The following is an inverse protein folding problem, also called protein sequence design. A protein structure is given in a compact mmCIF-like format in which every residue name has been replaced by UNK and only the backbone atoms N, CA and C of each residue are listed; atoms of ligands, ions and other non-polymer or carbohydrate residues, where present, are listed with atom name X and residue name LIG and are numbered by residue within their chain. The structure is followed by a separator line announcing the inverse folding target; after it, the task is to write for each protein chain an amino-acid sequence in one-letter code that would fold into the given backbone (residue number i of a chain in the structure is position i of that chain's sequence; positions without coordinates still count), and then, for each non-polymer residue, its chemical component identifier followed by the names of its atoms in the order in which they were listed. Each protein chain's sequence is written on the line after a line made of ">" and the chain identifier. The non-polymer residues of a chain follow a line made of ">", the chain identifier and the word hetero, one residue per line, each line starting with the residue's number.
data_IF_065924551230
#
_entry.id   IF_065924551230
#
_cell.length_a   1.000
_cell.length_b   1.000
_cell.length_c   1.000
_cell.angle_alpha   90.00
_cell.angle_beta   90.00
_cell.angle_gamma   90.00
#
_symmetry.space_group_name_H-M   'P 1'
#
loop_
_entity.id
_entity.type
_entity.pdbx_description
1 polymer ?
#
# COMPACT_ATOMS: atom_id res chain seq x y z
N UNK A 1 -15.41 64.58 7.29
CA UNK A 1 -16.00 63.82 7.48
C UNK A 1 -16.68 62.54 6.77
N UNK A 2 -17.03 62.47 5.43
CA UNK A 2 -17.99 61.50 5.14
C UNK A 2 -17.11 60.70 4.38
N UNK A 3 -15.81 61.24 4.05
CA UNK A 3 -14.44 60.49 3.29
C UNK A 3 -13.97 58.84 4.25
N UNK A 4 -13.67 59.17 5.61
CA UNK A 4 -13.13 57.87 6.77
C UNK A 4 -14.25 57.42 6.84
N UNK A 5 -15.40 57.31 6.62
CA UNK A 5 -16.41 56.35 7.18
C UNK A 5 -16.77 55.28 6.01
N UNK A 6 -16.06 55.61 4.83
CA UNK A 6 -16.42 54.98 3.78
C UNK A 6 -15.12 54.37 3.51
N UNK A 7 -14.07 54.40 3.82
CA UNK A 7 -12.81 53.89 4.52
C UNK A 7 -12.92 52.68 5.07
N UNK A 8 -13.31 52.95 6.30
CA UNK A 8 -14.14 52.03 7.42
C UNK A 8 -14.73 50.66 6.57
N UNK A 9 -15.88 50.84 6.31
CA UNK A 9 -16.72 50.21 5.58
C UNK A 9 -15.83 49.13 4.76
N UNK A 10 -15.00 49.71 3.78
CA UNK A 10 -13.92 49.12 2.95
C UNK A 10 -13.23 48.10 3.42
N UNK A 11 -12.55 48.39 4.46
CA UNK A 11 -11.68 47.75 5.51
C UNK A 11 -12.00 46.49 5.96
N UNK A 12 -13.38 47.09 6.46
CA UNK A 12 -13.86 45.64 7.71
C UNK A 12 -14.44 44.59 6.43
N UNK A 13 -15.00 45.17 5.68
CA UNK A 13 -15.24 44.33 4.30
C UNK A 13 -13.70 43.16 3.96
N UNK A 14 -13.15 44.16 3.87
CA UNK A 14 -11.57 43.35 2.96
C UNK A 14 -11.14 42.73 4.01
N UNK A 15 -11.32 42.85 5.91
CA UNK A 15 -11.58 41.95 6.68
C UNK A 15 -12.09 41.06 6.45
N UNK A 16 -12.94 41.01 6.90
CA UNK A 16 -14.26 39.71 6.51
C UNK A 16 -13.78 38.66 5.27
N UNK A 17 -13.92 38.96 4.47
CA UNK A 17 -13.94 38.67 2.93
C UNK A 17 -12.02 37.64 3.08
N UNK A 18 -10.72 38.57 3.59
CA UNK A 18 -9.49 37.83 3.86
C UNK A 18 -9.66 37.27 5.27
N UNK A 19 -10.74 36.82 6.49
CA UNK A 19 -10.50 36.38 6.84
C UNK A 19 -11.69 34.86 6.50
N UNK A 20 -12.19 35.16 5.86
CA UNK A 20 -13.03 33.84 4.80
C UNK A 20 -11.88 32.96 4.03
N UNK A 21 -11.59 33.68 3.32
CA UNK A 21 -10.54 32.97 2.43
C UNK A 21 -9.68 32.24 3.31
N UNK A 22 -8.89 32.66 4.12
CA UNK A 22 -7.54 32.45 5.13
C UNK A 22 -8.12 31.37 5.79
N UNK A 23 -9.60 31.20 6.43
CA UNK A 23 -9.92 30.26 6.89
C UNK A 23 -10.41 28.88 6.16
N UNK A 24 -10.77 29.12 4.72
CA UNK A 24 -11.15 28.24 3.74
C UNK A 24 -9.60 27.89 3.06
N UNK A 25 -8.87 28.60 3.01
CA UNK A 25 -7.64 28.05 2.49
C UNK A 25 -7.01 27.10 3.28
N UNK A 26 -7.11 27.62 4.75
CA UNK A 26 -6.26 26.71 5.75
C UNK A 26 -7.54 25.14 5.75
N UNK A 27 -8.40 25.44 5.68
CA UNK A 27 -8.97 24.03 5.75
C UNK A 27 -8.88 23.09 4.82
N UNK A 28 -8.53 23.09 3.14
CA UNK A 28 -8.29 22.74 2.38
C UNK A 28 -7.16 22.28 2.44
N UNK A 29 -5.83 22.93 2.83
CA UNK A 29 -4.56 22.71 3.01
C UNK A 29 -4.68 21.66 4.35
N UNK A 30 -5.39 21.91 5.18
CA UNK A 30 -5.43 20.58 6.28
C UNK A 30 -6.47 19.44 6.44
N UNK A 31 -7.17 19.70 4.88
CA UNK A 31 -7.79 17.97 4.53
C UNK A 31 -6.67 17.43 3.31
N UNK A 32 -5.76 18.51 2.50
CA UNK A 32 -5.22 17.76 1.76
C UNK A 32 -3.99 16.61 2.46
N UNK A 33 -3.38 17.54 3.69
CA UNK A 33 -2.71 17.00 4.68
C UNK A 33 -2.90 15.68 5.16
N UNK A 34 -4.43 15.84 5.76
CA UNK A 34 -5.06 14.62 6.68
C UNK A 34 -4.77 13.51 5.49
N UNK A 35 -5.87 13.98 4.12
CA UNK A 35 -5.40 12.57 2.76
C UNK A 35 -4.17 12.18 2.95
N UNK A 36 -3.23 12.87 2.90
CA UNK A 36 -1.70 11.93 2.52
C UNK A 36 -1.61 11.13 4.01
N UNK A 37 -1.51 11.71 5.12
CA UNK A 37 -1.07 11.36 6.83
C UNK A 37 -2.15 9.75 6.80
N UNK A 38 -3.55 10.00 6.17
CA UNK A 38 -4.44 8.61 6.41
C UNK A 38 -3.84 7.01 5.44
N UNK A 39 -3.06 8.09 4.20
CA UNK A 39 -2.24 7.19 3.41
C UNK A 39 -1.29 6.35 4.00
N UNK A 40 -0.83 7.47 4.26
CA UNK A 40 0.66 6.67 5.32
C UNK A 40 0.40 5.82 6.05
N UNK A 41 -0.22 6.49 7.27
CA UNK A 41 -0.89 5.42 8.21
C UNK A 41 -1.64 4.03 7.70
N UNK A 42 -2.71 4.32 6.81
CA UNK A 42 -2.91 3.01 6.34
C UNK A 42 -2.44 1.74 5.30
N UNK A 43 -1.59 2.74 4.56
CA UNK A 43 -0.70 1.71 3.78
C UNK A 43 0.79 0.89 4.84
N UNK A 44 0.69 1.49 5.62
CA UNK A 44 2.15 1.18 6.48
C UNK A 44 1.48 0.74 7.72
N UNK A 45 0.27 -0.10 8.06
CA UNK A 45 -0.42 -0.75 8.94
C UNK A 45 -1.08 -2.08 8.34
N UNK A 46 -1.24 -2.20 7.09
CA UNK A 46 -1.19 -2.87 5.77
C UNK A 46 -0.13 -3.91 5.75
N UNK A 47 0.83 -2.81 5.50
CA UNK A 47 2.05 -3.25 5.05
C UNK A 47 2.52 -4.15 6.22
N UNK A 48 2.80 -3.96 7.74
CA UNK A 48 2.76 -4.55 8.90
C UNK A 48 2.42 -5.69 8.83
N UNK A 49 0.94 -5.67 9.02
CA UNK A 49 -0.06 -6.51 9.10
C UNK A 49 0.47 -7.74 8.17
N UNK A 50 0.63 -7.69 7.04
CA UNK A 50 0.67 -8.62 5.86
C UNK A 50 2.28 -8.86 6.34
N UNK A 51 3.05 -8.28 5.80
CA UNK A 51 4.80 -8.60 6.43
C UNK A 51 5.07 -9.61 7.36
N UNK A 52 3.79 -9.65 8.84
CA UNK A 52 3.85 -10.36 10.01
C UNK A 52 3.38 -11.98 9.43
N UNK A 53 1.94 -11.85 9.07
CA UNK A 53 1.32 -12.64 8.43
C UNK A 53 2.53 -13.36 7.63
N UNK A 54 2.72 -13.29 6.42
CA UNK A 54 3.73 -13.57 5.41
C UNK A 54 4.78 -14.15 6.40
N UNK A 55 5.69 -13.58 7.37
CA UNK A 55 6.73 -13.94 8.29
C UNK A 55 6.40 -15.44 8.94
N UNK A 56 5.61 -14.88 9.57
CA UNK A 56 4.38 -16.33 10.51
C UNK A 56 4.11 -17.27 9.54
N UNK A 57 3.73 -17.05 8.59
CA UNK A 57 3.55 -18.17 7.48
C UNK A 57 4.96 -19.02 6.90
N UNK A 58 6.06 -18.43 6.86
CA UNK A 58 7.28 -18.92 6.33
C UNK A 58 7.58 -19.68 7.46
N UNK A 59 7.56 -18.71 8.82
CA UNK A 59 8.39 -19.82 9.77
C UNK A 59 7.54 -21.15 10.32
N UNK A 60 6.27 -21.30 10.12
CA UNK A 60 5.81 -21.95 10.27
C UNK A 60 5.99 -23.15 9.22
N UNK A 61 6.04 -23.19 7.89
CA UNK A 61 6.77 -24.13 7.01
C UNK A 61 8.28 -24.64 7.76
N UNK A 62 9.22 -22.99 7.83
CA UNK A 62 10.75 -23.65 8.47
C UNK A 62 10.02 -24.64 9.46
N UNK A 63 9.55 -24.02 10.56
CA UNK A 63 9.96 -25.38 11.56
C UNK A 63 9.06 -26.35 11.36
N UNK A 64 7.85 -26.92 10.01
CA UNK A 64 7.61 -28.19 9.44
C UNK A 64 9.12 -28.86 9.22
N UNK A 65 9.76 -28.06 7.95
CA UNK A 65 11.14 -28.68 7.40
C UNK A 65 12.29 -29.11 9.00
N UNK A 66 12.30 -28.15 9.48
CA UNK A 66 13.46 -28.49 10.79
C UNK A 66 12.85 -29.72 11.59
N UNK A 67 11.17 -29.78 12.20
CA UNK A 67 10.76 -31.59 12.53
C UNK A 67 10.99 -32.53 11.34
N UNK A 68 10.83 -32.56 9.90
CA UNK A 68 10.84 -33.76 8.68
C UNK A 68 12.76 -33.95 9.39
N UNK A 69 13.66 -32.98 9.69
CA UNK A 69 15.02 -33.61 9.41
C UNK A 69 15.15 -34.12 10.84
N UNK A 70 14.64 -33.41 11.82
CA UNK A 70 14.67 -34.29 13.22
C UNK A 70 13.90 -35.49 13.12
N UNK A 71 12.49 -35.78 12.61
CA UNK A 71 12.28 -37.16 12.45
C UNK A 71 13.14 -38.24 11.72
N UNK A 72 13.41 -37.64 10.55
CA UNK A 72 14.39 -38.50 9.46
C UNK A 72 15.65 -39.00 10.18
N UNK A 73 16.15 -37.91 11.47
CA UNK A 73 17.35 -38.43 12.38
C UNK A 73 17.01 -39.78 12.87
N UNK A 74 15.99 -39.54 13.15
CA UNK A 74 15.23 -41.07 14.51
C UNK A 74 15.37 -42.05 13.61
N UNK A 75 16.08 -43.11 14.44
CA UNK A 75 16.47 -44.39 13.98
C UNK A 75 15.14 -45.36 13.86
N UNK A 76 14.65 -45.02 15.05
CA UNK A 76 13.15 -45.89 15.18
C UNK A 76 12.02 -45.09 14.18
N UNK A 77 11.86 -43.66 13.54
CA UNK A 77 11.76 -43.73 12.52
C UNK A 77 11.59 -44.36 11.46
N UNK A 78 12.88 -44.63 11.12
CA UNK A 78 13.15 -45.15 9.71
C UNK A 78 12.81 -46.73 9.68
N UNK A 79 12.60 -47.25 11.03
CA UNK A 79 11.62 -48.57 11.10
C UNK A 79 9.72 -48.66 10.92
N UNK A 80 9.51 -47.34 10.74
CA UNK A 80 8.34 -47.72 10.61
C UNK A 80 7.52 -48.02 9.55
N UNK A 81 6.73 -48.50 8.96
CA UNK A 81 5.90 -48.35 7.65
C UNK A 81 6.09 -47.41 6.83
N UNK A 82 6.62 -47.22 5.58
CA UNK A 82 6.22 -45.86 4.57
C UNK A 82 5.46 -45.14 4.68
N UNK A 83 3.81 -45.57 4.96
CA UNK A 83 3.29 -44.85 4.96
C UNK A 83 2.71 -44.19 6.42
N UNK A 84 3.31 -44.95 7.57
CA UNK A 84 2.82 -44.10 8.73
C UNK A 84 4.08 -43.19 8.91
N UNK A 85 5.59 -43.51 8.49
CA UNK A 85 6.45 -42.22 8.08
C UNK A 85 5.94 -41.01 7.09
N UNK A 86 5.35 -41.38 6.59
CA UNK A 86 4.45 -40.35 5.25
C UNK A 86 3.58 -39.45 6.19
N UNK A 87 2.78 -39.92 7.28
CA UNK A 87 2.14 -39.43 8.00
C UNK A 87 2.26 -38.73 8.70
N UNK A 88 3.28 -39.13 9.99
CA UNK A 88 4.24 -38.16 10.14
C UNK A 88 4.77 -37.30 10.25
N UNK A 89 6.27 -37.37 9.04
CA UNK A 89 6.43 -36.35 8.14
C UNK A 89 5.84 -35.07 7.95
N UNK A 90 4.33 -35.51 7.46
CA UNK A 90 3.69 -34.19 6.96
C UNK A 90 2.47 -33.74 8.01
N UNK A 91 1.91 -34.56 8.72
CA UNK A 91 0.97 -34.53 10.00
C UNK A 91 1.07 -33.11 10.46
N UNK A 92 1.98 -32.70 10.64
CA UNK A 92 2.21 -31.18 10.95
C UNK A 92 2.70 -30.15 9.88
N UNK A 93 2.35 -30.80 8.66
CA UNK A 93 2.52 -29.52 7.33
C UNK A 93 0.86 -29.91 6.91
N UNK A 94 0.02 -30.86 7.42
CA UNK A 94 -1.19 -30.45 6.82
C UNK A 94 -2.31 -29.64 7.66
N UNK A 95 -1.90 -28.82 8.58
CA UNK A 95 -2.39 -28.20 8.97
C UNK A 95 -2.24 -26.41 8.53
N UNK A 96 -1.45 -26.45 7.85
CA UNK A 96 -1.18 -24.80 7.46
C UNK A 96 -1.81 -25.14 5.67
N UNK A 97 -2.79 -23.67 5.59
CA UNK A 97 -4.05 -23.42 4.47
C UNK A 97 -2.87 -23.14 3.51
N UNK A 98 -1.93 -22.94 3.35
CA UNK A 98 -1.25 -22.98 2.30
C UNK A 98 -1.22 -24.39 1.52
N UNK A 99 -1.59 -24.42 0.24
CA UNK A 99 -1.18 -25.73 -0.07
C UNK A 99 0.09 -26.52 -0.66
N UNK A 100 0.51 -26.64 0.15
CA UNK A 100 2.34 -26.94 0.15
C UNK A 100 2.21 -28.48 0.23
N UNK A 101 2.53 -29.05 -0.87
CA UNK A 101 2.96 -30.59 -0.99
C UNK A 101 4.44 -30.57 -0.51
N UNK A 102 5.11 -30.68 0.68
CA UNK A 102 6.28 -31.11 1.23
C UNK A 102 6.82 -32.26 0.80
N UNK A 103 8.52 -32.59 0.57
CA UNK A 103 8.96 -33.60 -0.07
C UNK A 103 10.39 -33.46 0.27
N UNK A 104 11.25 -35.00 0.27
CA UNK A 104 12.30 -35.18 0.60
C UNK A 104 13.06 -35.75 -0.60
N UNK A 105 13.82 -35.53 -0.68
CA UNK A 105 15.13 -35.94 -1.67
C UNK A 105 16.21 -36.14 -0.88
N UNK A 106 16.72 -37.01 -1.68
CA UNK A 106 18.64 -38.10 -1.12
C UNK A 106 19.48 -37.24 -1.43
N UNK A 107 20.87 -37.66 -1.54
CA UNK A 107 21.94 -36.90 -1.56
C UNK A 107 22.05 -37.00 -3.59
N UNK A 108 21.46 -37.88 -4.07
CA UNK A 108 21.04 -38.24 -5.49
C UNK A 108 20.19 -37.11 -6.22
N UNK A 109 19.11 -36.82 -5.33
CA UNK A 109 17.96 -35.98 -5.61
C UNK A 109 17.30 -36.61 -6.21
N UNK A 110 16.86 -37.54 -5.89
CA UNK A 110 15.89 -39.09 -5.77
C UNK A 110 14.81 -38.39 -4.97
N UNK A 111 13.46 -38.93 -5.15
CA UNK A 111 12.56 -38.82 -4.24
C UNK A 111 12.50 -39.73 -3.51
N UNK A 112 12.65 -39.43 -2.10
CA UNK A 112 12.35 -40.74 -1.17
C UNK A 112 10.96 -40.29 -0.56
N UNK A 113 10.39 -39.47 -0.30
CA UNK A 113 9.29 -39.25 0.51
C UNK A 113 8.20 -37.82 -0.45
N UNK A 114 7.09 -37.68 -0.48
CA UNK A 114 6.23 -36.81 -0.73
C UNK A 114 4.84 -36.96 0.11
N UNK A 115 4.45 -35.73 0.52
CA UNK A 115 2.92 -34.97 1.34
C UNK A 115 2.20 -35.44 0.67
N UNK A 116 1.86 -36.36 -0.96
CA UNK A 116 1.03 -36.10 -2.30
C UNK A 116 0.14 -37.21 -1.65
N UNK A 117 -1.35 -37.37 -2.09
CA UNK A 117 -1.92 -38.41 -1.82
C UNK A 117 -1.72 -39.79 -2.78
N UNK A 118 -0.79 -39.57 -3.40
CA UNK A 118 -0.71 -40.71 -4.28
C UNK A 118 0.51 -42.04 -3.97
N UNK A 119 0.35 -42.74 -3.83
CA UNK A 119 1.82 -43.87 -3.31
C UNK A 119 1.93 -44.63 -3.84
N UNK A 120 2.20 -43.77 -5.46
CA UNK A 120 2.89 -44.49 -6.51
C UNK A 120 4.64 -43.72 -6.46
N UNK A 121 5.43 -44.59 -6.04
CA UNK A 121 7.00 -44.22 -6.66
C UNK A 121 7.08 -43.56 -8.11
N UNK A 122 6.72 -41.75 -8.51
CA UNK A 122 7.11 -41.29 -9.43
C UNK A 122 8.88 -41.53 -9.33
N UNK A 123 9.27 -41.99 -10.89
CA UNK A 123 10.65 -41.35 -10.44
C UNK A 123 10.96 -39.90 -11.11
N UNK A 124 11.32 -38.99 -9.81
CA UNK A 124 11.52 -37.97 -10.24
C UNK A 124 12.42 -37.56 -9.29
N UNK A 125 13.55 -37.14 -9.97
CA UNK A 125 14.88 -36.72 -9.88
C UNK A 125 15.27 -34.75 -9.76
N UNK A 126 15.24 -34.58 -8.71
CA UNK A 126 15.64 -33.10 -8.73
C UNK A 126 17.08 -32.45 -8.60
N UNK A 127 17.97 -33.27 -8.80
CA UNK A 127 19.20 -33.12 -8.73
C UNK A 127 19.48 -31.54 -9.64
N UNK A 128 18.98 -31.16 -10.68
CA UNK A 128 19.55 -30.11 -11.30
C UNK A 128 18.61 -28.96 -10.84
N UNK A 129 17.57 -29.36 -9.87
CA UNK A 129 16.76 -27.92 -9.77
C UNK A 129 17.75 -27.34 -8.85
N UNK A 130 17.95 -25.98 -8.52
CA UNK A 130 18.72 -24.77 -8.35
C UNK A 130 18.30 -24.50 -6.32
N UNK A 131 17.30 -24.78 -5.79
CA UNK A 131 17.17 -24.91 -4.49
C UNK A 131 18.22 -26.73 -3.79
N UNK A 132 18.14 -27.80 -4.80
CA UNK A 132 19.28 -28.75 -4.62
C UNK A 132 20.49 -28.56 -4.61
N UNK A 133 20.99 -28.20 -5.91
CA UNK A 133 22.31 -26.96 -5.90
C UNK A 133 22.98 -26.48 -5.12
N UNK A 134 21.77 -25.77 -4.24
CA UNK A 134 22.43 -24.50 -3.12
C UNK A 134 22.95 -25.20 -2.10
N UNK A 135 22.31 -26.15 -1.34
CA UNK A 135 21.99 -26.85 -0.47
C UNK A 135 23.49 -27.88 -0.91
N UNK A 136 23.51 -28.57 -1.79
CA UNK A 136 24.66 -29.34 -1.80
C UNK A 136 26.06 -28.81 -2.14
N UNK A 137 26.16 -27.62 -2.47
CA UNK A 137 27.21 -26.67 -2.62
C UNK A 137 27.71 -26.06 -1.62
N UNK A 138 26.72 -25.52 -0.59
CA UNK A 138 26.62 -24.61 0.38
C UNK A 138 26.29 -25.27 1.25
N UNK A 139 26.99 -25.40 2.29
CA UNK A 139 26.38 -26.08 3.94
C UNK A 139 26.00 -25.06 5.02
N UNK A 140 26.43 -23.88 4.55
CA UNK A 140 26.08 -22.69 5.21
C UNK A 140 24.43 -21.90 5.13
N UNK A 141 23.52 -22.57 3.85
CA UNK A 141 22.30 -22.39 3.60
C UNK A 141 21.22 -22.89 4.45
N UNK A 142 20.86 -21.67 5.11
CA UNK A 142 20.01 -22.19 6.20
C UNK A 142 18.62 -22.26 5.52
N UNK A 143 17.18 -21.86 5.61
CA UNK A 143 16.46 -22.15 4.45
C UNK A 143 16.54 -21.36 3.41
N UNK A 144 16.43 -22.02 2.36
CA UNK A 144 16.23 -21.68 0.92
C UNK A 144 15.03 -21.16 0.42
N UNK A 145 14.80 -19.75 -0.05
CA UNK A 145 13.30 -19.53 -1.07
C UNK A 145 14.25 -19.64 -1.87
N UNK A 146 13.51 -20.29 -2.86
CA UNK A 146 13.64 -20.52 -4.59
C UNK A 146 12.97 -20.11 -5.26
N UNK A 147 13.03 -19.30 -6.57
CA UNK A 147 12.56 -18.58 -7.11
C UNK A 147 11.42 -19.45 -8.20
N UNK A 148 9.71 -18.33 -8.61
CA UNK A 148 8.72 -18.83 -8.84
C UNK A 148 9.09 -19.69 -10.51
N UNK A 149 8.56 -20.92 -10.16
CA UNK A 149 8.93 -21.68 -11.12
C UNK A 149 7.11 -22.09 -11.44
N UNK A 150 7.12 -22.99 -12.54
CA UNK A 150 6.12 -23.58 -13.28
C UNK A 150 5.84 -25.07 -12.46
N UNK A 151 5.27 -25.56 -11.40
CA UNK A 151 4.66 -27.03 -10.79
C UNK A 151 4.92 -28.08 -12.39
N UNK A 152 5.59 -28.83 -12.47
CA UNK A 152 4.60 -30.03 -13.24
C UNK A 152 4.29 -30.78 -12.63
N UNK A 153 3.83 -30.76 -11.27
CA UNK A 153 3.55 -32.00 -10.52
C UNK A 153 1.59 -31.78 -9.93
N UNK A 154 1.12 -30.13 -10.36
CA UNK A 154 0.22 -29.32 -10.57
C UNK A 154 -0.17 -28.63 -11.16
N UNK A 155 -1.44 -28.85 -12.35
CA UNK A 155 -2.04 -27.99 -12.77
C UNK A 155 -0.98 -26.68 -13.65
N UNK A 156 0.09 -26.71 -13.61
CA UNK A 156 0.96 -25.92 -14.30
C UNK A 156 0.98 -24.39 -13.19
N UNK A 157 0.31 -24.58 -12.12
CA UNK A 157 0.59 -23.40 -11.10
C UNK A 157 2.01 -23.00 -10.90
N UNK A 158 1.92 -21.44 -10.85
CA UNK A 158 2.98 -20.90 -10.50
C UNK A 158 3.22 -21.05 -8.87
N UNK A 159 4.31 -22.04 -8.56
CA UNK A 159 4.83 -22.16 -6.89
C UNK A 159 6.33 -21.98 -6.67
N UNK A 160 6.49 -21.57 -5.73
CA UNK A 160 7.81 -20.90 -5.32
C UNK A 160 8.40 -22.42 -3.87
N UNK A 161 9.94 -23.07 -4.12
CA UNK A 161 10.38 -23.91 -3.45
C UNK A 161 10.85 -23.05 -2.04
N UNK A 162 10.76 -23.66 -0.72
CA UNK A 162 11.52 -23.24 0.78
C UNK A 162 11.68 -24.47 0.75
N UNK A 163 13.21 -24.51 1.19
CA UNK A 163 13.66 -26.06 1.34
C UNK A 163 15.34 -25.52 2.05
N UNK A 164 15.76 -27.06 2.90
CA UNK A 164 16.34 -26.71 3.67
C UNK A 164 17.34 -27.92 3.39
N UNK A 165 18.94 -28.20 3.64
CA UNK A 165 19.58 -28.75 3.46
C UNK A 165 19.45 -30.24 4.88
N UNK A 166 19.55 -31.04 4.56
CA UNK A 166 20.07 -32.56 5.22
C UNK A 166 20.64 -32.81 5.40
N UNK A 167 21.53 -32.91 6.28
CA UNK A 167 22.88 -32.91 6.99
C UNK A 167 23.61 -34.28 7.91
N UNK A 168 24.20 -35.18 7.73
CA UNK A 168 24.40 -35.91 7.86
C UNK A 168 25.40 -36.18 9.35
N UNK A 169 25.84 -37.00 9.74
CA UNK A 169 26.45 -37.03 11.20
C UNK A 169 27.99 -36.29 11.10
N UNK A 170 28.25 -36.10 10.33
CA UNK A 170 29.87 -35.58 9.83
C UNK A 170 29.70 -34.11 9.34
N UNK A 171 28.56 -33.61 9.09
CA UNK A 171 28.18 -32.99 8.10
C UNK A 171 28.06 -32.85 6.27
N UNK A 172 28.08 -34.00 6.02
CA UNK A 172 28.20 -34.49 4.76
C UNK A 172 26.71 -34.33 4.44
N UNK A 173 27.01 -34.08 2.99
CA UNK A 173 25.06 -34.16 2.08
C UNK A 173 24.28 -35.11 1.98
N UNK A 174 23.29 -34.99 2.87
CA UNK A 174 22.74 -36.04 3.11
C UNK A 174 21.17 -36.27 2.08
N UNK A 175 20.84 -34.94 1.25
CA UNK A 175 19.90 -34.74 0.46
C UNK A 175 19.37 -33.16 1.36
N UNK A 176 17.64 -33.33 0.58
CA UNK A 176 17.42 -32.09 1.01
C UNK A 176 15.90 -32.27 1.31
N UNK A 177 15.24 -31.47 2.30
CA UNK A 177 13.82 -31.58 2.32
C UNK A 177 13.12 -30.41 2.01
N UNK A 178 12.02 -30.24 1.00
CA UNK A 178 11.30 -28.63 0.91
C UNK A 178 9.79 -28.81 0.83
N UNK A 179 9.08 -27.81 0.71
CA UNK A 179 8.00 -27.42 0.61
C UNK A 179 7.68 -26.67 -0.90
N UNK A 180 6.94 -27.32 -1.23
CA UNK A 180 6.28 -26.17 -2.52
C UNK A 180 4.78 -25.28 -1.78
N UNK A 181 4.99 -23.99 -2.39
CA UNK A 181 4.21 -23.42 -1.44
C UNK A 181 3.38 -22.59 -3.06
N UNK A 182 2.59 -22.94 -3.57
CA UNK A 182 1.72 -22.68 -4.41
C UNK A 182 1.42 -21.11 -4.27
N UNK A 183 1.56 -20.25 -5.44
CA UNK A 183 1.08 -18.75 -5.43
C UNK A 183 -0.33 -18.55 -5.45
N UNK A 184 -0.95 -19.10 -5.94
CA UNK A 184 -2.47 -19.40 -5.64
C UNK A 184 -2.90 -18.34 -4.61
N UNK A 185 -2.63 -19.29 -3.22
CA UNK A 185 -2.90 -18.91 -1.98
C UNK A 185 -2.54 -17.73 -1.63
N UNK A 186 -1.39 -17.59 -2.11
CA UNK A 186 -0.66 -15.75 -1.62
C UNK A 186 -1.88 -14.83 -2.86
N UNK A 187 -2.19 -15.17 -3.75
CA UNK A 187 -3.00 -14.18 -4.35
C UNK A 187 -4.19 -14.34 -3.30
N UNK A 188 -4.65 -15.33 -3.29
CA UNK A 188 -6.00 -15.31 -2.81
C UNK A 188 -6.02 -14.02 -1.19
N UNK A 189 -4.82 -14.34 -0.80
CA UNK A 189 -4.72 -13.56 0.15
C UNK A 189 -4.61 -12.12 0.01
N UNK A 190 -3.63 -11.56 -0.98
CA UNK A 190 -3.81 -10.15 -1.52
C UNK A 190 -4.46 -9.37 -2.29
N UNK A 191 -5.76 -10.00 -2.62
CA UNK A 191 -7.15 -9.89 -3.48
C UNK A 191 -8.46 -9.84 -2.57
N UNK A 192 -7.37 -10.11 -1.26
CA UNK A 192 -9.04 -9.40 -0.47
C UNK A 192 -8.75 -8.06 0.05
N UNK A 193 -7.60 -7.15 -0.07
CA UNK A 193 -6.92 -5.92 0.30
C UNK A 193 -7.71 -5.34 -0.82
N UNK A 194 -8.56 -4.40 -0.40
CA UNK A 194 -8.86 -2.57 -1.21
C UNK A 194 -7.77 -1.71 -0.95
N UNK A 195 -7.00 -1.37 -2.25
CA UNK A 195 -6.24 -0.77 -2.49
C UNK A 195 -6.51 0.55 -3.40
N UNK A 196 -7.48 0.22 -3.50
CA UNK A 196 -8.07 1.51 -5.15
C UNK A 196 -7.97 0.62 -6.36
N UNK A 197 -8.20 1.51 -7.43
CA UNK A 197 -8.18 1.03 -8.87
C UNK A 197 -7.53 1.03 -9.27
N UNK A 198 -5.84 1.61 -8.52
CA UNK A 198 -4.92 1.76 -9.39
C UNK A 198 -3.87 1.48 -8.20
N UNK A 199 -4.62 0.78 -7.23
CA UNK A 199 -3.32 0.55 -6.16
C UNK A 199 -3.00 -0.51 -6.68
N UNK A 200 -1.47 -1.25 -5.68
CA UNK A 200 -0.82 -2.44 -6.05
C UNK A 200 -0.11 -3.16 -4.63
N UNK A 201 -0.39 -4.53 -4.53
CA UNK A 201 0.71 -5.08 -3.36
C UNK A 201 1.64 -6.20 -4.25
N UNK A 202 2.78 -6.03 -3.41
CA UNK A 202 3.79 -6.97 -4.31
C UNK A 202 4.71 -7.62 -3.25
N UNK A 203 5.05 -8.53 -3.72
CA UNK A 203 6.31 -9.53 -2.92
C UNK A 203 7.23 -10.02 -3.80
N UNK A 204 8.83 -9.42 -3.44
CA UNK A 204 9.67 -9.85 -3.85
C UNK A 204 10.83 -10.26 -3.47
N UNK A 205 11.48 -11.44 -3.85
CA UNK A 205 12.72 -11.73 -3.09
C UNK A 205 13.60 -10.33 -3.07
N UNK A 206 14.63 -10.38 -2.34
CA UNK A 206 15.82 -9.19 -1.96
C UNK A 206 17.15 -9.44 -2.75
N UNK A 207 16.63 -10.07 -3.96
CA UNK A 207 17.28 -10.31 -5.66
C UNK A 207 16.58 -8.84 -6.15
N UNK A 208 15.21 -8.71 -6.04
CA UNK A 208 14.53 -7.71 -6.80
C UNK A 208 13.57 -8.62 -7.93
N UNK A 209 13.62 -9.97 -7.96
CA UNK A 209 12.33 -10.98 -8.54
C UNK A 209 11.30 -10.89 -7.80
N UNK A 210 10.47 -10.26 -8.84
CA UNK A 210 9.22 -10.29 -8.36
C UNK A 210 8.45 -11.94 -8.17
N UNK A 211 7.66 -12.27 -6.99
CA UNK A 211 6.85 -13.10 -6.30
C UNK A 211 6.13 -13.13 -6.49
N UNK A 212 5.21 -12.04 -6.19
CA UNK A 212 3.30 -12.02 -6.27
C UNK A 212 3.27 -11.00 -6.37
N UNK A 213 1.90 -10.68 -6.94
CA UNK A 213 1.27 -9.18 -6.99
C UNK A 213 -0.53 -9.48 -7.00
N UNK A 214 -0.72 -8.43 -6.78
CA UNK A 214 -2.21 -7.95 -6.89
C UNK A 214 -1.97 -6.47 -7.56
N UNK A 215 -3.01 -6.19 -8.41
CA UNK A 215 -3.43 -6.75 -9.32
C UNK A 215 -2.84 -7.95 -9.79
N UNK A 216 -3.08 -8.81 -10.12
CA UNK A 216 -2.62 -10.34 -10.67
C UNK A 216 -2.53 -10.23 -12.46
N UNK A 217 -0.84 -10.55 -12.61
CA UNK A 217 -0.54 -10.56 -13.77
C UNK A 217 0.62 -11.85 -14.07
N UNK A 218 0.32 -13.10 -14.46
CA UNK A 218 0.97 -14.45 -14.67
C UNK A 218 2.64 -13.69 -15.24
N UNK A 219 2.66 -12.94 -16.37
CA UNK A 219 3.48 -12.46 -17.06
C UNK A 219 4.50 -12.21 -16.73
N UNK A 220 4.08 -11.04 -14.89
CA UNK A 220 5.19 -10.27 -14.73
C UNK A 220 5.94 -11.22 -13.41
N UNK A 221 5.20 -12.32 -13.03
CA UNK A 221 5.46 -13.38 -11.93
C UNK A 221 7.15 -13.75 -12.78
N UNK A 222 8.11 -13.90 -11.23
CA UNK A 222 9.79 -14.40 -11.90
C UNK A 222 10.28 -13.25 -12.41
N UNK A 223 9.80 -12.21 -13.19
CA UNK A 223 10.23 -11.64 -13.86
C UNK A 223 11.82 -10.11 -12.67
N UNK A 224 12.94 -10.15 -13.48
CA UNK A 224 13.95 -9.60 -12.57
C UNK A 224 13.56 -8.17 -12.96
N UNK A 225 13.24 -7.25 -11.32
CA UNK A 225 12.99 -6.35 -11.52
C UNK A 225 14.14 -5.08 -10.93
N UNK A 226 15.34 -6.13 -10.57
CA UNK A 226 16.48 -5.37 -9.84
C UNK A 226 16.54 -3.76 -10.14
N UNK A 227 16.61 -3.83 -11.54
CA UNK A 227 17.24 -2.74 -11.87
C UNK A 227 16.34 -1.42 -12.05
N UNK A 228 15.10 -1.83 -12.31
CA UNK A 228 13.53 -0.59 -11.73
C UNK A 228 14.34 0.26 -10.41
N UNK A 229 14.33 1.34 -10.91
CA UNK A 229 14.39 2.30 -9.71
C UNK A 229 13.79 2.53 -8.32
N UNK A 230 12.07 1.85 -8.41
CA UNK A 230 11.82 1.99 -6.85
C UNK A 230 12.36 0.58 -6.23
N UNK A 231 12.47 -0.68 -7.07
CA UNK A 231 12.78 -1.56 -6.72
C UNK A 231 14.07 -1.84 -6.35
N UNK A 232 15.06 -0.81 -7.31
CA UNK A 232 16.64 -0.81 -6.29
C UNK A 232 16.29 0.03 -4.99
N UNK A 233 15.69 0.65 -4.55
CA UNK A 233 15.12 1.29 -3.17
C UNK A 233 14.65 0.04 -2.05
N UNK A 234 13.60 -1.00 -2.82
CA UNK A 234 13.48 -1.99 -1.90
C UNK A 234 14.25 -2.91 -1.50
N UNK A 235 15.65 -2.93 -2.28
CA UNK A 235 16.77 -4.13 -2.22
C UNK A 235 17.77 -3.10 -1.21
N UNK A 236 18.10 -2.25 -1.27
CA UNK A 236 18.90 -1.12 -0.69
C UNK A 236 18.71 -0.71 1.09
N UNK A 237 17.28 -0.43 0.97
CA UNK A 237 16.88 -0.23 2.32
C UNK A 237 16.00 -0.84 3.17
N UNK A 238 16.00 -1.20 4.44
CA UNK A 238 14.97 -2.45 4.92
C UNK A 238 13.38 -2.28 4.82
N UNK A 239 13.22 -0.76 5.02
CA UNK A 239 12.19 -0.06 5.08
C UNK A 239 11.77 1.16 4.62
N UNK A 240 11.02 1.56 4.24
CA UNK A 240 10.46 3.43 3.83
C UNK A 240 9.37 3.84 3.17
N UNK A 241 9.22 4.80 2.79
CA UNK A 241 8.08 5.37 2.35
C UNK A 241 8.17 6.55 1.20
N UNK A 242 7.80 6.49 0.19
CA UNK A 242 8.22 7.21 -0.96
C UNK A 242 7.10 7.51 -2.31
N UNK A 243 7.20 8.40 -2.95
CA UNK A 243 6.67 8.39 -4.21
C UNK A 243 7.20 7.89 -5.45
N UNK A 244 7.07 7.34 -6.30
CA UNK A 244 7.66 6.53 -7.24
C UNK A 244 6.35 6.23 -8.63
N UNK A 245 7.40 6.29 -9.88
CA UNK A 245 6.36 5.80 -11.02
C UNK A 245 7.21 4.32 -11.13
N UNK A 246 5.30 3.18 -11.09
CA UNK A 246 5.64 1.41 -11.49
C UNK A 246 6.21 1.43 -12.52
N UNK A 247 7.75 0.81 -12.72
CA UNK A 247 8.05 0.00 -13.71
C UNK A 247 7.13 -1.30 -14.64
N UNK A 248 6.01 -1.46 -14.14
CA UNK A 248 5.33 -1.95 -14.81
C UNK A 248 4.37 -2.21 -15.56
N UNK A 249 3.58 -0.84 -15.12
CA UNK A 249 2.47 -0.09 -15.58
C UNK A 249 2.61 1.56 -15.83
N UNK A 250 3.71 2.37 -15.40
CA UNK A 250 3.74 3.94 -15.38
C UNK A 250 3.23 4.83 -14.48
N UNK A 251 2.32 3.95 -13.75
CA UNK A 251 1.26 4.83 -12.49
C UNK A 251 2.23 5.13 -11.52
N UNK A 252 1.85 6.19 -10.88
CA UNK A 252 2.46 7.49 -10.11
C UNK A 252 1.85 7.00 -9.05
N UNK A 253 2.67 6.41 -7.69
CA UNK A 253 2.41 5.46 -6.77
C UNK A 253 3.42 6.30 -5.35
N UNK A 254 2.43 6.25 -4.11
CA UNK A 254 2.99 6.19 -2.98
C UNK A 254 3.55 5.05 -2.55
N UNK A 255 4.68 4.35 -2.31
CA UNK A 255 4.92 3.33 -2.12
C UNK A 255 5.22 3.34 -0.60
N UNK A 256 5.02 2.46 0.17
CA UNK A 256 5.50 2.06 1.36
C UNK A 256 5.80 0.52 1.75
N UNK A 257 6.95 0.07 2.16
CA UNK A 257 7.90 -1.01 1.17
C UNK A 257 8.54 -1.56 2.90
N UNK A 258 8.75 -2.67 3.41
CA UNK A 258 10.04 -3.09 4.22
C UNK A 258 10.28 -4.87 4.09
N UNK A 259 11.10 -5.38 4.17
CA UNK A 259 11.49 -6.65 4.46
C UNK A 259 10.50 -7.17 5.26
N UNK A 260 10.55 -8.59 5.27
CA UNK A 260 9.84 -9.65 5.66
C UNK A 260 10.41 -10.14 7.09
N UNK A 261 10.67 -9.58 8.23
CA UNK A 261 11.39 -9.96 9.08
C UNK A 261 13.03 -10.46 8.83
N UNK A 262 13.54 -11.89 8.82
CA UNK A 262 14.91 -12.44 8.54
C UNK A 262 14.92 -13.15 7.74
N UNK A 263 13.29 -12.99 6.62
CA UNK A 263 13.41 -13.67 5.47
C UNK A 263 13.71 -12.73 4.29
N UNK A 264 14.62 -13.31 3.15
CA UNK A 264 15.15 -12.32 1.86
C UNK A 264 14.24 -11.88 1.31
N UNK A 265 12.93 -11.59 1.86
CA UNK A 265 12.07 -10.93 0.91
C UNK A 265 11.66 -9.60 1.44
N UNK A 266 11.04 -8.62 0.75
CA UNK A 266 10.45 -7.40 0.60
C UNK A 266 9.57 -7.18 0.34
N UNK A 267 8.25 -7.05 0.89
CA UNK A 267 6.47 -6.56 0.56
C UNK A 267 6.51 -5.00 0.62
N UNK A 268 5.76 -4.87 -0.26
CA UNK A 268 5.12 -3.88 -0.87
C UNK A 268 3.90 -3.45 -1.40
N UNK A 269 3.66 -1.96 -0.19
CA UNK A 269 1.92 -1.37 -0.85
C UNK A 269 2.45 -0.53 -1.24
N UNK A 270 1.29 -0.30 -2.28
CA UNK A 270 1.31 1.24 -3.32
C UNK A 270 0.22 1.10 -3.61
N UNK A 271 0.07 3.41 -3.33
CA UNK A 271 -1.25 3.51 -3.29
C UNK A 271 -1.30 4.84 -4.48
N UNK A 272 -2.22 4.71 -5.39
CA UNK A 272 -2.03 5.95 -6.40
C UNK A 272 -1.85 7.09 -5.45
N UNK A 273 -1.27 7.85 -6.48
CA UNK A 273 -1.24 9.26 -5.95
C UNK A 273 -2.52 10.10 -6.32
N UNK A 274 -2.92 9.61 -7.31
CA UNK A 274 -4.30 10.58 -7.47
C UNK A 274 -5.66 9.84 -7.55
N UNK A 275 -5.38 8.82 -6.32
CA UNK A 275 -6.81 8.16 -5.49
C UNK A 275 -6.43 8.94 -4.34
N UNK A 276 -5.15 9.01 -3.44
CA UNK A 276 -5.26 10.18 -2.05
C UNK A 276 -5.83 11.37 -2.27
N UNK A 277 -5.58 11.96 -3.41
CA UNK A 277 -5.42 13.20 -3.53
C UNK A 277 -7.49 13.62 -4.36
N UNK A 278 -7.69 12.55 -4.84
CA UNK A 278 -9.12 12.63 -5.75
C UNK A 278 -10.59 13.16 -4.43
N UNK A 279 -10.65 12.83 -3.33
CA UNK A 279 -11.56 12.82 -2.33
C UNK A 279 -11.36 14.68 -1.64
N UNK A 280 -10.03 15.14 -1.48
CA UNK A 280 -9.51 16.50 -1.41
C UNK A 280 -10.07 17.32 -2.73
N UNK A 281 -9.52 16.91 -3.87
CA UNK A 281 -10.02 17.79 -4.86
C UNK A 281 -10.87 18.07 -4.95
N UNK A 282 -11.91 16.74 -5.07
CA UNK A 282 -13.87 17.40 -5.17
C UNK A 282 -14.12 18.22 -3.88
N UNK A 283 -13.92 18.18 -2.55
CA UNK A 283 -14.21 19.32 -1.52
C UNK A 283 -13.62 20.39 -2.35
N UNK A 284 -12.02 20.37 -2.12
CA UNK A 284 -11.52 21.89 -3.13
C UNK A 284 -12.22 22.47 -3.09
N UNK A 285 -12.93 22.29 -4.74
CA UNK A 285 -14.04 22.82 -5.70
C UNK A 285 -14.77 23.00 -5.06
N UNK A 286 -15.59 22.08 -4.26
CA UNK A 286 -16.84 22.70 -4.23
C UNK A 286 -16.76 23.48 -2.36
N UNK A 287 -15.96 23.45 -1.27
CA UNK A 287 -15.73 24.93 -0.68
C UNK A 287 -15.19 25.95 -1.24
N UNK A 288 -14.39 26.12 -2.46
CA UNK A 288 -14.13 26.79 -3.22
C UNK A 288 -14.86 28.15 -4.22
N UNK A 289 -15.89 26.86 -4.27
CA UNK A 289 -16.71 27.35 -5.19
C UNK A 289 -17.73 28.28 -4.26
N UNK A 290 -18.19 27.99 -3.15
CA UNK A 290 -18.97 28.25 -1.63
C UNK A 290 -18.56 29.66 -1.30
N UNK A 291 -17.03 29.30 -1.23
CA UNK A 291 -16.54 30.36 -0.63
C UNK A 291 -16.70 31.62 -1.20
N UNK A 292 -16.34 31.38 -3.09
CA UNK A 292 -16.12 32.29 -3.96
C UNK A 292 -17.51 32.81 -4.00
N UNK A 293 -18.54 32.43 -3.81
CA UNK A 293 -20.30 32.71 -4.27
C UNK A 293 -20.30 33.42 -2.87
N UNK A 294 -20.07 33.10 -1.49
CA UNK A 294 -19.99 33.96 -0.10
C UNK A 294 -19.41 35.61 -0.23
N UNK A 295 -17.86 35.47 -0.76
CA UNK A 295 -17.22 36.73 -1.09
C UNK A 295 -17.68 37.23 -1.93
N UNK A 296 -18.15 37.35 -2.85
CA UNK A 296 -19.24 38.00 -3.99
C UNK A 296 -20.51 38.51 -3.60
N UNK A 297 -21.49 37.71 -2.70
CA UNK A 297 -22.52 38.15 -2.00
C UNK A 297 -21.74 39.45 -1.00
N UNK A 298 -21.32 39.17 -0.14
CA UNK A 298 -20.07 40.31 0.33
C UNK A 298 -20.19 41.27 0.02
N UNK A 299 -19.39 41.33 -1.08
CA UNK A 299 -18.68 42.84 -1.80
C UNK A 299 -20.03 43.25 -2.49
N UNK A 300 -21.43 42.97 -3.43
CA UNK A 300 -22.23 42.67 -3.81
C UNK A 300 -23.27 43.48 -3.07
N UNK A 301 -23.15 43.21 -1.46
CA UNK A 301 -24.06 43.86 -0.55
C UNK A 301 -23.76 45.09 0.11
N UNK A 302 -22.16 45.18 -0.15
CA UNK A 302 -21.44 46.24 0.12
C UNK A 302 -21.64 47.14 -1.00
N UNK A 303 -22.41 47.15 -2.09
CA UNK A 303 -22.20 47.46 -3.60
C UNK A 303 -23.24 48.53 -3.25
N UNK A 304 -24.22 47.62 -2.94
CA UNK A 304 -25.93 47.75 -2.72
C UNK A 304 -26.04 48.81 -1.25
N UNK A 305 -25.47 48.66 -0.10
CA UNK A 305 -25.76 49.08 0.62
C UNK A 305 -24.82 50.43 0.44
N UNK A 306 -23.70 50.70 -0.04
CA UNK A 306 -23.18 51.93 -0.49
C UNK A 306 -24.09 52.91 -1.45
N UNK A 307 -24.96 52.29 -2.15
CA UNK A 307 -25.86 52.75 -3.31
C UNK A 307 -26.94 53.67 -2.37
N UNK A 308 -27.27 52.30 -1.87
CA UNK A 308 -28.55 52.77 -0.71
C UNK A 308 -28.28 54.35 0.44
N UNK A 309 -27.41 53.81 0.70
CA UNK A 309 -26.65 55.07 1.70
C UNK A 309 -26.52 56.54 0.84
N UNK A 310 -25.68 56.34 -0.57
CA UNK A 310 -25.58 57.57 -1.55
C UNK A 310 -27.19 58.30 -1.65
N UNK A 311 -27.88 57.30 -2.00
CA UNK A 311 -29.33 57.78 -2.48
C UNK A 311 -30.32 58.51 -1.25
N UNK A 312 -29.94 57.89 -0.05
CA UNK A 312 -30.26 58.68 1.29
C UNK A 312 -30.19 59.89 1.33
N UNK A 313 -28.93 60.17 1.78
CA UNK A 313 -27.88 61.31 1.40
C UNK A 313 -28.03 62.12 0.55
N UNK A 314 -28.50 61.76 -0.38
CA UNK A 314 -29.20 62.70 -1.55
C UNK A 314 -30.02 63.30 -1.09
N UNK A 315 -31.07 62.21 -1.07
CA UNK A 315 -32.56 62.70 -0.61
C UNK A 315 -32.60 64.07 0.94
N UNK A 316 -31.95 63.64 1.73
CA UNK A 316 -31.75 64.17 2.68
C UNK A 316 -31.38 66.05 2.53
N UNK A 317 -29.95 65.72 1.52
CA UNK A 317 -29.57 67.22 1.10
C UNK A 317 -30.49 67.72 -0.02
N UNK A 318 -31.29 67.55 -0.25
CA UNK A 318 -32.47 68.13 -1.56
C UNK A 318 -33.25 68.36 -0.17
N UNK A 319 -33.92 67.95 0.39
CA UNK A 319 -34.87 68.17 1.31
C UNK A 319 -34.31 69.29 2.27
N UNK A 320 -33.04 69.65 3.03
CA UNK A 320 -32.45 70.70 3.43
C UNK A 320 -32.20 71.67 2.79
N UNK A 321 -32.25 71.48 1.31
CA UNK A 321 -32.15 72.69 0.08
C UNK A 321 -33.33 73.26 0.29
N UNK A 322 -34.32 72.44 0.28
CA UNK A 322 -35.84 73.17 -0.10
C UNK A 322 -36.00 73.35 1.24
N UNK A 323 -35.82 73.33 2.14
CA UNK A 323 -36.08 73.88 3.68
C UNK A 323 -35.78 75.47 3.74
N UNK A 324 -34.25 75.45 3.44
CA UNK A 324 -33.57 76.67 3.20
C UNK A 324 -34.21 77.57 2.57
N UNK A 325 -34.44 77.43 1.44
CA UNK A 325 -34.58 78.15 0.19
C UNK A 325 -36.50 78.57 0.78
N UNK A 326 -37.24 77.67 1.37
CA UNK A 326 -38.14 78.30 1.89
C UNK A 326 -38.23 79.05 2.91
N UNK A 327 -37.37 78.90 4.15
CA UNK A 327 -37.20 79.92 4.79
C UNK A 327 -36.35 80.84 4.41
N UNK A 328 -35.48 81.48 4.01
CA UNK A 328 -35.21 82.79 3.46
C UNK A 328 -36.40 83.27 2.87
N UNK A 329 -36.90 82.33 1.63
CA UNK A 329 -38.28 83.05 1.37
C UNK A 329 -39.40 83.88 2.03
N UNK A 330 -39.45 83.13 3.49
CA UNK A 330 -40.27 83.73 4.55
C UNK A 330 -39.63 85.18 5.15
N UNK A 331 -38.13 84.86 5.40
CA UNK A 331 -37.55 85.84 5.61
C UNK A 331 -37.65 87.02 4.87
N UNK A 332 -37.88 86.94 3.32
CA UNK A 332 -37.90 88.24 2.69
C UNK A 332 -39.36 88.62 2.59
N UNK A 333 -40.02 87.90 2.96
CA UNK A 333 -41.86 88.34 2.77
C UNK A 333 -41.81 89.78 3.36
N UNK A 334 -42.42 90.95 2.56
CA UNK A 334 -42.93 92.20 3.14
C UNK A 334 -43.63 92.08 4.49
N UNK A 335 -43.39 92.85 5.34
CA UNK A 335 -44.96 92.81 6.69
C UNK A 335 -45.42 93.99 6.22
N UNK A 336 -46.94 93.28 5.70
CA UNK A 336 -47.86 94.26 5.35
C UNK A 336 -48.60 94.84 6.47
#
# INVERSE_FOLDING_TARGET
>A
MKRSSSLYLYLLAAVVVLGILAISSRSIYEDRESAWREAEKSSHNLLKTLSRDIASRINLVDLSLRGAIEGLRTPEFQKLPPDIQHGRLFDRAATVSFTGTFFVLDANGDLVADGGSIIAPRPWNSAGREYFQVHKTNRLTGLYLGHPHKSTAANDDLSIILSRRISGRNGEFGGVVAARISLSGLHDLLKSLDLGLNGSVSLFRADGILLMRHPYDADKIGRDLSDAPTVKRFIREDSGQFEGTAALDGVRRFYTFERVDHFPLVLSVALSVDEIVAPWRRKALVLGLVTGVLCSAVVGLLVVFRRELQRRTRAEAELSRLARTYLDGIAQSPRL
#
